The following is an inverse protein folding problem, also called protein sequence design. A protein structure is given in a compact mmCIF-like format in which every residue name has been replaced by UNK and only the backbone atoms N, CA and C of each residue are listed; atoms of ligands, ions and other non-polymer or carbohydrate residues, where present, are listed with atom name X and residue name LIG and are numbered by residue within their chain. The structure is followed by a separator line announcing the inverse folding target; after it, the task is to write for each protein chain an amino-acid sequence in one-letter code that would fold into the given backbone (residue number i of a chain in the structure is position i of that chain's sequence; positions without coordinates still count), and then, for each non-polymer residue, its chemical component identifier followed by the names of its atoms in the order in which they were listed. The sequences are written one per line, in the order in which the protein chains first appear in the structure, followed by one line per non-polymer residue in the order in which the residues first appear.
data_IF_157467316539
#
_entry.id   IF_157467316539
#
_cell.length_a   1.000
_cell.length_b   1.000
_cell.length_c   1.000
_cell.angle_alpha   90.00
_cell.angle_beta   90.00
_cell.angle_gamma   90.00
#
_symmetry.space_group_name_H-M   'P 1'
#
loop_
_entity.id
_entity.type
_entity.pdbx_description
1 polymer ?
#
# COMPACT_ATOMS: atom_id res chain seq x y z
N UNK A 1 6.25 1.96 -4.84
CA UNK A 1 5.33 1.50 -3.29
C UNK A 1 3.61 1.29 -3.40
N UNK A 2 2.96 0.34 -2.71
CA UNK A 2 1.45 0.17 -2.96
C UNK A 2 1.34 -0.09 -1.36
N UNK A 3 -0.41 -0.25 -1.45
CA UNK A 3 -1.06 -0.52 -0.76
C UNK A 3 -1.37 -1.97 -0.49
N UNK A 4 -1.50 -2.95 0.90
CA UNK A 4 -2.02 -3.86 1.06
C UNK A 4 -3.79 -3.93 1.69
N UNK A 5 -4.26 -4.44 1.52
CA UNK A 5 -5.56 -4.80 2.11
C UNK A 5 -5.93 -5.73 2.84
N UNK A 6 -7.18 -5.99 3.08
CA UNK A 6 -7.10 -7.34 4.76
C UNK A 6 -8.27 -6.87 5.80
N UNK A 7 -7.36 -7.53 6.91
CA UNK A 7 -7.99 -7.15 8.09
C UNK A 7 -6.94 -8.33 8.80
N UNK A 8 -8.00 -7.89 10.27
CA UNK A 8 -6.77 -8.45 11.56
C UNK A 8 -7.79 -9.60 12.06
N UNK A 9 -7.15 -10.51 12.38
CA UNK A 9 -7.28 -11.26 13.16
C UNK A 9 -6.63 -12.00 14.31
N UNK A 10 -7.29 -11.84 15.18
CA UNK A 10 -6.38 -11.99 16.43
C UNK A 10 -4.94 -11.14 16.33
N UNK A 11 -3.94 -12.05 16.38
CA UNK A 11 -2.55 -11.23 16.57
C UNK A 11 -1.92 -11.40 15.50
N UNK A 12 -2.93 -11.86 13.84
CA UNK A 12 -2.39 -12.06 12.68
C UNK A 12 -3.09 -10.77 12.08
N UNK A 13 -1.93 -10.42 10.94
CA UNK A 13 -2.45 -9.75 10.23
C UNK A 13 -2.72 -10.06 8.64
N UNK A 14 -3.87 -10.53 8.42
CA UNK A 14 -4.00 -11.05 7.35
C UNK A 14 -4.35 -9.92 5.71
N UNK A 15 -3.14 -10.52 4.89
CA UNK A 15 -3.33 -9.34 3.69
C UNK A 15 -3.97 -10.36 2.67
N UNK A 16 -5.13 -9.76 1.83
CA UNK A 16 -6.24 -10.55 0.76
C UNK A 16 -5.84 -10.00 -0.35
N UNK A 17 -5.48 -8.65 -0.65
CA UNK A 17 -4.94 -8.09 -1.91
C UNK A 17 -4.17 -6.74 -1.39
N UNK A 18 -3.50 -6.64 -2.44
CA UNK A 18 -2.67 -5.13 -3.15
C UNK A 18 -2.29 -4.39 -4.27
N UNK A 19 -2.49 -3.19 -4.10
CA UNK A 19 -2.84 -2.45 -5.30
C UNK A 19 -1.08 -1.26 -5.20
N UNK A 20 -1.26 -1.19 -6.29
CA UNK A 20 0.11 0.06 -6.70
C UNK A 20 -0.66 1.54 -6.94
N UNK A 21 -0.07 2.21 -5.66
CA UNK A 21 0.06 3.79 -5.63
C UNK A 21 0.65 4.29 -6.90
N UNK A 22 0.26 5.45 -7.67
CA UNK A 22 0.73 6.12 -8.75
C UNK A 22 1.63 7.10 -8.12
N UNK A 23 2.67 6.86 -7.92
CA UNK A 23 4.07 7.05 -6.69
C UNK A 23 5.48 7.37 -7.58
N UNK A 24 5.97 8.39 -8.07
CA UNK A 24 7.50 8.09 -8.42
C UNK A 24 8.35 7.74 -7.76
N UNK A 25 9.08 7.30 -7.43
CA UNK A 25 10.66 6.57 -6.55
C UNK A 25 11.46 6.97 -7.11
N UNK A 26 12.69 7.79 -6.20
CA UNK A 26 13.53 7.84 -6.11
C UNK A 26 14.64 6.88 -5.63
N UNK A 27 15.72 6.55 -6.10
CA UNK A 27 16.35 5.69 -5.21
C UNK A 27 16.18 5.26 -3.62
N UNK A 28 16.35 6.71 -2.94
CA UNK A 28 16.35 6.84 -1.80
C UNK A 28 14.90 7.41 -0.76
N UNK A 29 13.90 7.88 -1.88
CA UNK A 29 12.88 8.00 -1.43
C UNK A 29 11.37 8.16 -2.11
N UNK A 30 10.28 7.97 -1.64
CA UNK A 30 9.21 8.10 -2.83
C UNK A 30 8.56 9.14 -1.60
N UNK A 31 7.53 10.10 -3.03
CA UNK A 31 7.06 11.12 -2.16
C UNK A 31 5.82 10.65 -2.45
N UNK A 32 4.59 10.37 -1.70
CA UNK A 32 3.31 10.57 -1.96
C UNK A 32 2.83 11.82 -1.76
N UNK A 33 2.62 12.39 -3.34
CA UNK A 33 2.32 13.39 -4.03
C UNK A 33 0.75 13.74 -3.77
N UNK A 34 -0.04 14.25 -3.76
CA UNK A 34 -1.85 14.59 -3.80
C UNK A 34 -2.52 13.47 -4.64
N UNK A 35 -2.06 13.35 -6.06
CA UNK A 35 -2.30 12.04 -6.63
C UNK A 35 -2.43 10.94 -6.18
N UNK A 36 -1.58 10.44 -5.18
CA UNK A 36 -2.07 8.89 -5.10
C UNK A 36 -2.68 9.02 -3.52
N UNK A 37 -2.71 10.86 -2.89
CA UNK A 37 -3.90 10.28 -1.34
C UNK A 37 -5.13 10.36 -1.94
N UNK A 38 -5.33 10.78 -3.22
CA UNK A 38 -6.41 11.04 -4.24
C UNK A 38 -7.18 9.56 -4.52
N UNK A 39 -5.91 8.90 -5.13
CA UNK A 39 -6.33 7.15 -5.81
C UNK A 39 -6.86 6.73 -4.90
N UNK A 40 -6.02 6.87 -3.42
CA UNK A 40 -5.96 5.87 -2.19
C UNK A 40 -8.06 5.66 -2.21
N UNK A 41 -7.89 6.89 -2.27
CA UNK A 41 -9.40 6.80 -1.30
C UNK A 41 -10.49 6.90 -2.69
N UNK A 42 -10.31 6.85 -3.94
CA UNK A 42 -11.39 6.45 -4.62
C UNK A 42 -11.17 5.07 -5.04
N UNK A 43 -9.73 4.23 -5.18
CA UNK A 43 -9.72 3.28 -5.19
C UNK A 43 -10.18 2.17 -3.94
N UNK A 44 -10.29 2.75 -3.07
CA UNK A 44 -11.05 1.77 -1.91
C UNK A 44 -12.33 1.98 -1.57
N UNK A 45 -13.13 3.34 -1.74
CA UNK A 45 -14.22 3.77 -2.15
C UNK A 45 -14.98 2.92 -3.72
N UNK A 46 -14.02 2.78 -4.52
CA UNK A 46 -14.14 1.56 -5.90
C UNK A 46 -14.20 0.20 -4.98
N UNK A 47 -13.68 -0.61 -4.71
CA UNK A 47 -13.43 -2.31 -3.68
C UNK A 47 -14.84 -2.14 -3.14
N UNK A 48 -15.49 -1.24 -2.43
CA UNK A 48 -16.68 -0.93 -1.64
C UNK A 48 -17.72 -1.38 -2.47
N UNK A 49 -17.27 -0.38 -3.54
CA UNK A 49 -18.69 -0.57 -4.34
C UNK A 49 -19.34 -2.27 -5.18
N UNK A 50 -17.63 -2.59 -5.50
CA UNK A 50 -17.99 -4.28 -6.09
C UNK A 50 -17.89 -5.18 -4.65
N UNK A 51 -18.38 -4.73 -3.79
CA UNK A 51 -18.25 -5.97 -2.24
C UNK A 51 -17.35 -6.00 -1.90
N UNK A 52 -15.96 -5.52 -2.03
CA UNK A 52 -14.89 -6.00 -1.42
C UNK A 52 -14.66 -5.23 0.08
N UNK A 53 -14.73 -5.34 1.21
CA UNK A 53 -15.57 -4.58 2.29
C UNK A 53 -13.69 -4.56 3.33
N UNK A 54 -12.39 -5.04 2.96
CA UNK A 54 -11.24 -5.11 3.47
C UNK A 54 -10.95 -3.46 3.37
N UNK A 55 -10.49 -3.20 4.24
CA UNK A 55 -9.74 -2.14 4.51
C UNK A 55 -8.12 -2.41 4.38
N UNK A 56 -7.61 -0.75 4.01
CA UNK A 56 -6.36 -0.97 4.13
C UNK A 56 -5.67 -1.39 5.10
N UNK A 57 -4.59 -2.34 5.18
CA UNK A 57 -4.02 -2.67 6.63
C UNK A 57 -2.44 -2.58 6.49
N UNK A 58 -1.96 -2.07 5.69
CA UNK A 58 -0.50 -1.66 5.75
C UNK A 58 -0.45 -1.06 4.44
N UNK A 59 1.00 -1.12 4.12
CA UNK A 59 1.67 -0.34 2.42
C UNK A 59 2.83 -1.81 2.42
N UNK A 60 3.69 -1.71 0.86
CA UNK A 60 4.67 -2.36 0.97
C UNK A 60 5.46 -1.28 -0.23
N UNK A 61 7.01 -1.40 -0.27
CA UNK A 61 7.77 -1.40 -1.29
C UNK A 61 8.97 -2.04 -1.76
N UNK A 62 9.42 -2.04 -2.39
CA UNK A 62 10.67 -2.58 -3.32
C UNK A 62 11.94 -2.16 -2.87
N UNK A 63 13.06 -3.13 -2.62
CA UNK A 63 14.66 -2.67 -2.41
C UNK A 63 15.46 -3.54 -3.25
N UNK A 64 15.34 -3.20 -4.87
CA UNK A 64 15.94 -4.28 -5.72
C UNK A 64 17.43 -3.95 -5.84
N UNK A 65 17.93 -5.22 -5.18
CA UNK A 65 19.57 -5.42 -5.25
C UNK A 65 20.16 -5.26 -4.08
N UNK A 66 19.04 -4.77 -3.00
CA UNK A 66 19.43 -4.91 -1.64
C UNK A 66 19.09 -5.73 -0.68
N UNK A 67 18.12 -6.30 -0.93
CA UNK A 67 17.53 -7.75 0.05
C UNK A 67 16.54 -6.41 0.94
N UNK A 68 15.81 -7.83 1.93
CA UNK A 68 14.37 -6.56 2.35
C UNK A 68 14.90 -6.34 3.86
N UNK A 69 15.02 -4.73 4.07
CA UNK A 69 15.25 -4.64 5.48
C UNK A 69 14.62 -3.57 5.66
N UNK A 70 14.40 -2.32 6.57
CA UNK A 70 14.45 -1.08 6.58
C UNK A 70 15.27 -0.26 7.38
N UNK A 71 15.33 0.96 6.04
CA UNK A 71 15.92 2.03 6.08
C UNK A 71 15.73 3.29 7.07
N UNK A 72 16.37 3.99 7.19
CA UNK A 72 16.14 5.30 7.85
C UNK A 72 14.80 6.00 7.60
N UNK A 73 14.11 5.89 6.54
CA UNK A 73 13.37 6.32 5.67
C UNK A 73 12.05 6.32 5.30
N UNK A 74 12.04 4.82 5.49
CA UNK A 74 11.14 3.44 5.71
C UNK A 74 9.69 3.89 6.52
#
# INVERSE_FOLDING_TARGET
MGLMQGYINGDAFIVTDAFRLPVEGTETRVNAHADADEYMVEYTDACRRQGRMENVVGWYHSHPGYGCWLSGID
#
